data_IF_323222101231
#
_entry.id   IF_323222101231
#
_cell.length_a   1.000
_cell.length_b   1.000
_cell.length_c   1.000
_cell.angle_alpha   90.00
_cell.angle_beta   90.00
_cell.angle_gamma   90.00
#
_symmetry.space_group_name_H-M   'P 1'
#
loop_
_entity.id
_entity.type
_entity.pdbx_description
1 polymer ?
#
# COMPACT_ATOMS: atom_id res chain seq x y z
N UNK A 1 -35.82 -31.90 -44.28
CA UNK A 1 -36.05 -30.28 -43.73
C UNK A 1 -36.04 -30.31 -42.40
N UNK A 2 -36.59 -30.74 -41.34
CA UNK A 2 -36.57 -31.23 -39.92
C UNK A 2 -34.83 -31.47 -39.55
N UNK A 3 -33.93 -31.86 -40.53
CA UNK A 3 -32.37 -31.62 -40.20
C UNK A 3 -31.62 -30.91 -40.13
N UNK A 4 -31.99 -29.64 -41.01
CA UNK A 4 -31.45 -28.34 -40.89
C UNK A 4 -32.20 -27.43 -39.49
N UNK A 5 -33.45 -27.39 -39.45
CA UNK A 5 -33.85 -27.22 -38.19
C UNK A 5 -33.11 -27.46 -37.03
N UNK A 6 -32.98 -28.91 -36.69
CA UNK A 6 -32.17 -29.19 -35.49
C UNK A 6 -30.88 -28.76 -35.64
N UNK A 7 -30.12 -28.76 -36.45
CA UNK A 7 -28.76 -28.30 -36.79
C UNK A 7 -29.11 -26.94 -35.99
N UNK A 8 -29.19 -26.07 -36.90
CA UNK A 8 -29.61 -24.72 -36.60
C UNK A 8 -30.33 -24.27 -34.63
N UNK A 9 -31.12 -25.04 -34.54
CA UNK A 9 -31.57 -25.02 -32.97
C UNK A 9 -29.94 -25.84 -32.14
N UNK A 10 -29.07 -26.55 -32.39
CA UNK A 10 -27.91 -26.93 -31.50
C UNK A 10 -26.93 -25.65 -31.61
N UNK A 11 -26.75 -25.01 -32.64
CA UNK A 11 -26.06 -24.36 -33.10
C UNK A 11 -26.29 -22.51 -32.29
N UNK A 12 -27.57 -22.28 -32.39
CA UNK A 12 -28.43 -20.99 -31.42
C UNK A 12 -27.82 -21.94 -30.38
N UNK A 13 -28.00 -22.71 -29.49
CA UNK A 13 -28.10 -23.43 -28.64
C UNK A 13 -26.44 -22.82 -27.84
N UNK A 14 -25.61 -23.29 -28.94
CA UNK A 14 -24.42 -23.39 -28.34
C UNK A 14 -23.37 -21.94 -28.20
N UNK A 15 -24.26 -21.13 -29.21
CA UNK A 15 -23.59 -19.92 -29.76
C UNK A 15 -24.29 -18.80 -28.42
N UNK A 16 -25.47 -18.97 -27.89
CA UNK A 16 -25.94 -18.74 -26.52
C UNK A 16 -25.16 -19.07 -25.11
N UNK A 17 -24.70 -20.63 -25.50
CA UNK A 17 -23.66 -20.62 -23.95
C UNK A 17 -22.18 -19.96 -24.12
N UNK A 18 -21.88 -19.88 -25.49
CA UNK A 18 -20.39 -19.34 -24.82
C UNK A 18 -20.62 -17.78 -24.99
N UNK A 19 -21.29 -17.47 -25.46
CA UNK A 19 -21.97 -15.30 -24.72
C UNK A 19 -22.15 -15.59 -23.65
N UNK A 20 -22.58 -16.32 -23.64
CA UNK A 20 -23.39 -16.20 -21.48
C UNK A 20 -21.82 -15.96 -20.92
N UNK A 21 -20.86 -17.20 -20.72
CA UNK A 21 -19.50 -17.30 -20.40
C UNK A 21 -18.52 -16.58 -20.23
N UNK A 22 -18.64 -16.06 -21.72
CA UNK A 22 -17.29 -15.16 -22.34
C UNK A 22 -17.34 -13.76 -21.63
N UNK A 23 -18.40 -12.90 -20.88
CA UNK A 23 -17.82 -11.74 -20.29
C UNK A 23 -17.69 -12.40 -18.45
N UNK A 24 -17.62 -13.51 -17.89
CA UNK A 24 -17.05 -13.80 -16.63
C UNK A 24 -16.18 -14.68 -17.02
N UNK A 25 -15.92 -14.81 -17.77
CA UNK A 25 -14.63 -15.52 -18.42
C UNK A 25 -13.52 -14.61 -18.30
N UNK A 26 -13.36 -12.87 -18.97
CA UNK A 26 -12.95 -12.52 -19.10
C UNK A 26 -12.81 -11.54 -17.46
N UNK A 27 -13.63 -11.34 -16.96
CA UNK A 27 -13.72 -11.01 -15.95
C UNK A 27 -12.92 -11.88 -15.00
N UNK A 28 -12.70 -12.87 -14.34
CA UNK A 28 -11.61 -13.81 -14.34
C UNK A 28 -10.41 -13.64 -14.16
N UNK A 29 -10.24 -13.56 -15.76
CA UNK A 29 -8.77 -13.55 -15.85
C UNK A 29 -8.29 -11.81 -15.20
N UNK A 30 -9.12 -10.56 -15.36
CA UNK A 30 -8.71 -9.59 -14.93
C UNK A 30 -8.41 -9.55 -13.60
N UNK A 31 -9.13 -9.83 -12.72
CA UNK A 31 -8.90 -10.11 -11.74
C UNK A 31 -8.09 -10.70 -10.80
N UNK A 32 -7.47 -12.07 -11.68
CA UNK A 32 -6.64 -12.69 -11.38
C UNK A 32 -5.34 -11.93 -11.47
N UNK A 33 -5.22 -11.18 -12.72
CA UNK A 33 -4.11 -10.13 -13.10
C UNK A 33 -4.04 -9.27 -12.00
N UNK A 34 -4.87 -8.45 -11.66
CA UNK A 34 -5.03 -7.54 -10.68
C UNK A 34 -4.67 -7.91 -9.18
N UNK A 35 -5.02 -9.34 -8.49
CA UNK A 35 -4.33 -9.67 -7.87
C UNK A 35 -2.88 -9.58 -7.63
N UNK A 36 -2.72 -10.58 -9.06
CA UNK A 36 -1.22 -10.35 -8.80
C UNK A 36 -0.68 -9.36 -8.60
N UNK A 37 -0.91 -8.45 -9.75
CA UNK A 37 -0.36 -6.94 -9.18
C UNK A 37 -0.42 -6.52 -7.55
N UNK A 38 -1.33 -6.34 -7.04
CA UNK A 38 -1.39 -6.06 -5.56
C UNK A 38 -0.68 -7.02 -4.98
N UNK A 39 -0.19 -8.39 -5.30
CA UNK A 39 0.84 -9.14 -4.41
C UNK A 39 2.00 -8.68 -4.47
N UNK A 40 2.59 -8.84 -6.03
CA UNK A 40 3.75 -8.27 -5.72
C UNK A 40 3.97 -6.58 -5.47
N UNK A 41 3.42 -5.39 -5.51
CA UNK A 41 3.82 -4.28 -5.31
C UNK A 41 3.63 -4.15 -4.02
N UNK A 42 2.64 -4.42 -3.52
CA UNK A 42 2.38 -4.95 -1.82
C UNK A 42 3.78 -5.36 -1.26
N UNK A 43 4.18 -6.57 -1.88
CA UNK A 43 5.50 -6.92 -1.31
C UNK A 43 6.63 -6.17 -1.56
N UNK A 44 6.72 -5.20 -2.56
CA UNK A 44 7.28 -4.49 -2.73
C UNK A 44 7.39 -3.01 -2.14
N UNK A 45 6.27 -2.55 -1.88
CA UNK A 45 6.10 -1.36 -0.85
C UNK A 45 6.81 -2.15 1.02
N UNK A 46 5.98 -3.17 1.02
CA UNK A 46 6.37 -3.77 2.75
C UNK A 46 8.25 -3.71 2.48
N UNK A 47 8.70 -4.01 1.60
CA UNK A 47 10.05 -4.57 1.75
C UNK A 47 10.90 -3.26 1.56
N UNK A 48 10.30 -2.24 0.61
CA UNK A 48 11.12 -1.06 0.54
C UNK A 48 11.03 0.10 2.06
N UNK A 49 9.73 -0.35 2.78
CA UNK A 49 9.70 0.54 3.83
C UNK A 49 10.67 -0.22 4.85
N UNK A 50 10.30 -1.55 4.77
CA UNK A 50 11.42 -2.17 5.93
C UNK A 50 12.57 -1.88 5.94
N UNK A 51 12.81 -1.96 4.80
CA UNK A 51 14.57 -1.86 4.36
C UNK A 51 15.10 -0.50 4.90
N UNK A 52 14.42 0.64 4.67
CA UNK A 52 14.35 2.14 4.65
C UNK A 52 14.89 2.62 3.50
N UNK A 53 14.49 1.65 2.55
CA UNK A 53 15.05 2.23 1.15
C UNK A 53 15.06 3.63 0.48
N UNK A 54 15.79 4.68 -0.01
CA UNK A 54 16.09 6.03 -0.06
C UNK A 54 16.41 5.85 -1.26
N UNK A 55 16.76 5.03 -2.31
CA UNK A 55 17.12 5.12 -3.98
C UNK A 55 15.87 4.77 -4.69
N UNK A 56 14.36 4.73 -4.24
CA UNK A 56 13.53 4.58 -5.17
C UNK A 56 13.26 5.49 -5.87
N UNK A 57 13.59 6.60 -6.86
CA UNK A 57 13.41 7.56 -7.26
C UNK A 57 12.04 7.41 -8.41
N UNK A 58 12.10 6.27 -9.27
CA UNK A 58 11.13 6.17 -10.34
C UNK A 58 9.67 5.87 -9.19
N UNK A 59 9.79 5.57 -8.10
CA UNK A 59 8.79 5.80 -7.54
C UNK A 59 7.43 7.16 -7.68
N UNK A 60 8.50 8.30 -8.69
CA UNK A 60 7.62 9.74 -8.50
C UNK A 60 6.81 9.41 -9.93
N UNK A 61 6.92 8.27 -10.50
CA UNK A 61 7.05 8.56 -11.62
C UNK A 61 5.12 7.80 -11.35
N UNK A 62 4.77 6.95 -10.93
CA UNK A 62 3.66 6.11 -10.38
C UNK A 62 2.91 6.85 -9.14
N UNK A 63 3.62 7.10 -8.00
CA UNK A 63 2.76 7.85 -7.01
C UNK A 63 2.27 9.46 -7.21
N UNK A 64 0.82 9.56 -7.29
CA UNK A 64 0.69 10.56 -7.23
C UNK A 64 0.72 11.83 -6.22
N UNK A 65 0.71 11.51 -5.10
CA UNK A 65 0.90 12.07 -4.08
C UNK A 65 0.86 11.29 -2.18
N UNK A 66 1.35 11.59 -0.95
CA UNK A 66 1.68 11.13 -0.22
C UNK A 66 0.94 11.77 0.95
N UNK A 67 0.12 11.46 1.91
CA UNK A 67 -0.84 12.05 3.10
C UNK A 67 -0.94 11.78 4.44
N UNK A 68 -0.07 12.47 5.14
CA UNK A 68 -0.21 11.78 6.63
C UNK A 68 -1.08 12.21 7.77
N UNK A 69 -2.42 11.05 8.12
CA UNK A 69 -3.39 11.69 9.11
C UNK A 69 -2.77 11.47 10.25
N UNK A 70 -2.97 12.81 11.38
CA UNK A 70 -2.68 12.14 13.07
C UNK A 70 -3.89 11.67 12.92
N UNK A 71 -4.18 10.69 14.59
CA UNK A 71 -5.43 10.88 15.19
C UNK A 71 -6.61 11.43 15.22
N UNK A 72 -6.38 12.77 14.68
CA UNK A 72 -7.22 14.07 14.54
C UNK A 72 -7.68 14.59 13.24
N UNK A 73 -7.26 13.30 12.58
CA UNK A 73 -8.22 13.66 10.93
C UNK A 73 -7.37 14.75 9.62
N UNK A 74 -6.47 15.37 10.54
CA UNK A 74 -6.33 16.83 10.10
C UNK A 74 -4.81 16.10 8.75
N UNK A 75 -4.58 16.20 7.64
CA UNK A 75 -3.14 15.57 7.39
C UNK A 75 -1.98 16.63 8.38
N UNK A 76 -0.77 16.41 8.56
CA UNK A 76 0.17 16.81 9.47
C UNK A 76 1.13 17.08 8.36
N UNK A 77 0.88 16.40 7.14
CA UNK A 77 2.22 16.36 6.03
C UNK A 77 1.18 16.13 4.47
N UNK A 78 1.88 17.19 3.87
CA UNK A 78 0.81 17.11 2.54
C UNK A 78 2.11 17.29 1.15
N UNK A 79 2.28 16.71 0.81
CA UNK A 79 3.14 16.73 -0.65
C UNK A 79 2.79 16.82 -1.92
N UNK A 80 3.03 16.94 -2.65
CA UNK A 80 2.32 17.16 -4.25
C UNK A 80 3.39 16.33 -5.04
N UNK A 81 2.66 16.09 -6.28
CA UNK A 81 3.42 14.49 -6.88
C UNK A 81 5.08 14.82 -7.02
N UNK A 82 5.67 15.92 -7.30
CA UNK A 82 7.19 15.80 -7.42
C UNK A 82 7.80 15.37 -6.46
N UNK A 83 7.95 14.22 -5.69
CA UNK A 83 8.48 13.67 -4.75
C UNK A 83 9.58 12.62 -5.11
N UNK A 84 10.72 12.75 -4.89
CA UNK A 84 11.82 11.88 -4.85
C UNK A 84 11.18 10.20 -3.95
N UNK A 85 11.81 8.68 -4.54
CA UNK A 85 11.63 8.27 -3.83
C UNK A 85 11.90 7.93 -2.45
N UNK A 86 12.47 8.56 -1.98
CA UNK A 86 13.48 8.46 -0.58
C UNK A 86 11.95 9.32 0.34
N UNK A 87 11.51 10.17 -0.20
CA UNK A 87 10.68 11.31 0.47
C UNK A 87 9.19 10.21 0.19
N UNK A 88 8.64 10.17 -0.42
CA UNK A 88 7.77 8.95 -0.35
C UNK A 88 7.71 7.50 0.68
N UNK A 89 8.80 6.91 0.92
CA UNK A 89 8.92 5.82 1.75
C UNK A 89 9.34 6.80 2.74
N UNK A 90 10.08 7.88 3.04
CA UNK A 90 10.28 8.49 4.75
C UNK A 90 8.89 8.92 5.12
N UNK A 91 7.95 9.24 4.10
CA UNK A 91 6.60 9.95 4.70
C UNK A 91 5.89 8.40 4.77
N UNK A 92 5.74 7.27 3.77
CA UNK A 92 4.80 5.81 4.07
C UNK A 92 5.35 5.37 5.40
N UNK A 93 6.78 5.94 5.93
CA UNK A 93 7.41 5.27 7.22
C UNK A 93 7.23 5.57 8.80
N UNK A 94 6.14 6.70 8.34
CA UNK A 94 6.19 7.77 9.64
C UNK A 94 5.20 6.94 10.55
N UNK A 95 5.56 6.90 12.14
CA UNK A 95 5.34 6.20 12.96
C UNK A 95 3.70 7.18 13.54
N UNK A 96 2.93 6.59 14.08
CA UNK A 96 1.70 7.37 15.03
C UNK A 96 0.74 7.81 13.86
N UNK A 97 1.00 7.72 12.75
CA UNK A 97 0.27 8.27 12.01
C UNK A 97 -0.42 7.20 10.74
N UNK A 98 -1.19 7.72 9.97
CA UNK A 98 -1.97 6.95 9.42
C UNK A 98 -1.41 7.41 8.06
N UNK A 99 -0.84 7.07 6.63
CA UNK A 99 -0.12 7.57 6.09
C UNK A 99 -0.71 6.82 5.03
N UNK A 100 -1.59 7.75 3.50
CA UNK A 100 -2.14 7.52 2.45
C UNK A 100 -1.56 7.53 1.12
N UNK A 101 -1.30 6.91 0.48
CA UNK A 101 -0.30 7.24 -1.05
C UNK A 101 -1.33 6.70 -2.16
N UNK A 102 -1.42 7.44 -3.18
CA UNK A 102 -2.69 7.71 -4.41
C UNK A 102 -1.19 6.54 -5.00
N UNK A 103 -1.20 5.27 -5.66
CA UNK A 103 -0.44 5.13 -6.51
C UNK A 103 -0.90 4.48 -7.55
N UNK A 104 -0.25 4.53 -9.06
CA UNK A 104 -0.90 3.73 -10.22
C UNK A 104 0.31 2.68 -10.00
N UNK A 105 -0.28 1.35 -10.64
CA UNK A 105 0.19 0.14 -10.77
C UNK A 105 1.57 0.54 -11.99
N UNK A 106 2.60 -0.25 -10.88
CA UNK A 106 4.32 -0.46 -11.55
C UNK A 106 4.44 -1.35 -12.32
N UNK A 107 3.26 -2.75 -12.04
CA UNK A 107 4.14 -3.81 -12.84
C UNK A 107 2.42 -4.08 -13.41
N UNK A 108 1.61 -2.96 -14.29
CA UNK A 108 0.81 -3.02 -15.03
C UNK A 108 1.37 -3.50 -17.04
N UNK A 109 0.49 -3.31 -17.71
CA UNK A 109 0.40 -3.75 -19.11
C UNK A 109 1.36 -2.80 -19.84
N UNK A 110 2.34 -2.31 -20.60
CA UNK A 110 2.99 -1.88 -21.26
C UNK A 110 1.86 -0.71 -22.39
N UNK A 111 0.76 -0.83 -22.21
CA UNK A 111 -0.21 -0.34 -23.04
C UNK A 111 -0.93 0.82 -21.62
N UNK A 112 -0.68 0.28 -20.43
CA UNK A 112 -1.05 1.01 -19.50
C UNK A 112 0.26 2.02 -18.88
N UNK A 113 1.62 1.67 -19.20
CA UNK A 113 2.15 2.41 -18.78
C UNK A 113 2.68 4.08 -19.74
N UNK A 114 1.47 4.23 -20.83
CA UNK A 114 1.78 4.94 -21.39
C UNK A 114 1.68 6.68 -20.96
N UNK A 115 2.05 7.48 -21.03
CA UNK A 115 1.72 8.62 -20.34
C UNK A 115 0.58 9.51 -21.04
N UNK A 116 -0.21 8.86 -22.08
CA UNK A 116 -1.44 9.46 -22.87
C UNK A 116 -2.52 9.44 -22.04
N UNK A 117 -2.48 7.86 -21.41
CA UNK A 117 -3.16 6.56 -21.07
C UNK A 117 -3.23 6.76 -18.98
N UNK A 118 -2.67 7.82 -18.69
CA UNK A 118 -2.52 7.57 -17.08
C UNK A 118 -3.73 7.81 -16.38
N UNK A 119 -4.69 7.54 -16.99
CA UNK A 119 -5.98 8.07 -16.30
C UNK A 119 -6.95 6.36 -16.16
N UNK A 120 -6.56 5.67 -17.36
CA UNK A 120 -6.77 4.48 -17.48
C UNK A 120 -5.75 3.72 -16.64
N UNK A 121 -5.08 3.91 -16.39
CA UNK A 121 -4.24 2.43 -15.77
C UNK A 121 -4.83 2.38 -14.26
N UNK A 122 -4.66 0.95 -14.25
CA UNK A 122 -4.85 0.92 -12.61
C UNK A 122 -4.18 1.27 -11.66
N UNK A 123 -5.15 1.65 -10.59
CA UNK A 123 -4.49 2.37 -9.36
C UNK A 123 -4.75 1.97 -8.38
N UNK A 124 -4.54 2.17 -7.16
CA UNK A 124 -4.86 1.85 -5.36
C UNK A 124 -4.45 3.14 -4.77
N UNK A 125 -5.15 2.66 -3.23
CA UNK A 125 -4.68 3.66 -2.37
C UNK A 125 -4.00 2.71 -1.95
N UNK A 126 -2.77 2.99 -0.97
CA UNK A 126 -1.49 2.75 -0.32
C UNK A 126 -1.75 2.97 0.61
N UNK A 127 -2.17 2.06 1.99
CA UNK A 127 -2.25 3.38 3.33
C UNK A 127 -1.55 2.03 4.45
N UNK A 128 -0.34 3.03 4.87
CA UNK A 128 0.78 2.36 6.04
C UNK A 128 0.22 3.19 7.43
N UNK A 129 0.24 1.54 7.75
CA UNK A 129 0.62 2.57 9.69
C UNK A 129 1.55 1.52 10.40
N UNK A 130 2.89 2.45 10.81
CA UNK A 130 3.83 2.01 11.62
C UNK A 130 3.35 2.11 13.12
N UNK A 131 3.13 0.27 13.68
CA UNK A 131 2.62 0.53 15.11
C UNK A 131 3.88 0.02 16.07
N UNK A 132 4.31 0.89 16.88
CA UNK A 132 5.45 0.84 17.50
C UNK A 132 5.01 -0.57 19.12
N UNK A 133 5.35 -1.22 19.09
CA UNK A 133 5.30 -2.35 20.31
C UNK A 133 5.54 -1.87 21.75
N UNK A 134 5.67 -0.48 21.97
CA UNK A 134 5.86 -0.45 23.20
C UNK A 134 5.89 -0.66 24.75
N UNK A 135 3.71 -1.75 24.38
CA UNK A 135 3.63 -2.25 25.44
C UNK A 135 3.53 -3.62 25.57
N UNK A 136 4.09 -4.34 24.41
CA UNK A 136 3.95 -5.85 24.36
C UNK A 136 4.58 -6.64 25.56
N UNK A 137 5.72 -5.57 25.93
CA UNK A 137 6.37 -5.92 26.92
C UNK A 137 6.90 -5.66 28.38
N UNK A 138 5.50 -4.94 28.59
CA UNK A 138 4.93 -4.34 29.97
C UNK A 138 4.57 -5.63 30.75
N UNK A 139 5.07 -6.43 31.34
CA UNK A 139 4.86 -7.69 32.08
C UNK A 139 4.72 -6.92 33.84
N UNK A 140 4.19 -6.72 34.57
CA UNK A 140 3.91 -6.49 35.72
C UNK A 140 4.95 -7.63 36.45
N UNK A 141 5.30 -8.27 36.13
CA UNK A 141 5.72 -9.93 36.59
C UNK A 141 7.82 -9.83 35.99
N UNK A 142 8.07 -9.06 35.52
CA UNK A 142 9.68 -8.55 35.06
C UNK A 142 10.39 -8.46 36.38
N UNK A 143 10.61 -8.60 37.38
CA UNK A 143 11.03 -8.16 39.07
C UNK A 143 12.93 -8.70 38.52
N UNK A 144 13.31 -9.16 37.37
CA UNK A 144 14.52 -8.71 37.08
C UNK A 144 15.30 -7.92 36.12
N UNK A 145 16.02 -6.58 36.98
CA UNK A 145 16.25 -5.62 36.16
C UNK A 145 17.14 -5.72 35.01
N UNK A 146 17.71 -7.32 34.74
CA UNK A 146 18.45 -7.20 33.55
C UNK A 146 17.44 -7.86 32.25
N UNK A 147 16.40 -8.75 32.87
CA UNK A 147 15.39 -8.83 31.68
C UNK A 147 14.23 -7.36 31.26
N UNK A 148 14.10 -6.68 32.48
CA UNK A 148 13.55 -5.58 32.33
C UNK A 148 14.00 -4.71 31.11
N UNK A 149 15.33 -4.44 31.46
CA UNK A 149 16.21 -4.10 30.70
C UNK A 149 16.02 -4.75 29.29
N UNK A 150 16.45 -5.68 29.10
CA UNK A 150 16.31 -5.99 27.17
C UNK A 150 14.59 -6.25 27.10
N UNK A 151 13.69 -6.08 27.42
CA UNK A 151 12.85 -5.78 27.29
C UNK A 151 12.17 -4.20 26.93
N UNK A 152 13.07 -4.15 27.23
CA UNK A 152 12.65 -2.30 26.85
C UNK A 152 13.42 -2.07 25.93
N UNK A 153 14.71 -2.43 25.53
CA UNK A 153 15.78 -2.61 24.11
C UNK A 153 14.36 -2.85 23.22
N UNK A 154 13.86 -4.33 23.56
CA UNK A 154 13.16 -4.64 22.33
C UNK A 154 11.84 -3.95 22.23
N UNK A 155 11.32 -3.67 23.14
CA UNK A 155 9.88 -2.47 22.87
C UNK A 155 10.50 -1.25 22.19
N UNK A 156 11.41 -0.74 22.01
CA UNK A 156 12.03 0.61 21.65
C UNK A 156 12.56 0.45 20.13
N UNK A 157 12.85 -1.24 20.05
CA UNK A 157 13.04 -1.77 18.55
C UNK A 157 11.87 -2.01 17.49
N UNK A 158 10.64 -2.59 17.87
CA UNK A 158 10.33 -3.98 17.63
C UNK A 158 8.91 -2.94 16.98
N UNK A 159 8.61 -2.77 15.67
CA UNK A 159 7.18 -2.32 14.86
C UNK A 159 6.61 -2.95 14.33
N UNK A 160 5.42 -2.79 13.99
CA UNK A 160 4.23 -3.82 13.09
C UNK A 160 4.26 -2.83 11.69
N UNK A 161 4.54 -3.28 10.88
CA UNK A 161 3.98 -2.48 10.03
C UNK A 161 2.82 -3.33 9.19
N UNK A 162 1.99 -2.23 9.14
CA UNK A 162 0.41 -2.82 8.62
C UNK A 162 0.64 -2.03 6.87
N UNK A 163 0.40 -2.40 5.73
CA UNK A 163 0.35 -1.87 4.71
C UNK A 163 -1.43 -2.38 3.94
N UNK A 164 -2.05 -1.88 3.86
CA UNK A 164 -3.13 -1.91 2.90
C UNK A 164 -3.44 -1.16 2.01
N UNK A 165 -3.97 -2.14 1.10
CA UNK A 165 -4.05 -1.66 -0.86
C UNK A 165 -5.46 -1.85 -1.08
N UNK A 166 -6.13 -0.47 -1.71
CA UNK A 166 -7.43 -0.74 -1.81
C UNK A 166 -8.10 -0.34 -3.18
N UNK A 167 -8.62 -0.74 -3.97
CA UNK A 167 -8.72 -0.39 -5.16
C UNK A 167 -10.59 -0.99 -5.79
N UNK A 168 -10.94 -0.42 -7.18
CA UNK A 168 -10.36 0.12 -7.98
C UNK A 168 -10.27 1.51 -7.31
N UNK A 169 -9.31 2.68 -7.91
CA UNK A 169 -9.04 3.51 -7.41
C UNK A 169 -10.19 4.53 -8.52
N UNK A 170 -10.83 5.50 -7.25
CA UNK A 170 -12.57 6.19 -7.48
C UNK A 170 -12.09 7.28 -7.72
N UNK A 171 -12.73 8.37 -8.95
CA UNK A 171 -12.90 9.86 -8.79
C UNK A 171 -12.48 10.46 -7.45
N UNK A 172 -11.90 11.55 -7.82
CA UNK A 172 -11.54 12.34 -5.80
C UNK A 172 -12.78 12.62 -5.75
N UNK A 173 -13.34 13.02 -4.42
CA UNK A 173 -14.50 13.36 -3.64
C UNK A 173 -14.13 14.32 -3.72
N UNK A 174 -15.09 15.14 -2.92
CA UNK A 174 -15.21 16.35 -2.29
C UNK A 174 -14.10 17.01 -1.54
N UNK A 175 -13.55 18.32 -1.62
CA UNK A 175 -12.44 19.18 -1.28
C UNK A 175 -12.41 19.19 0.40
N UNK A 176 -11.87 18.69 1.16
CA UNK A 176 -12.06 18.94 2.98
C UNK A 176 -10.40 19.26 3.25
N UNK A 177 -10.79 20.80 3.46
CA UNK A 177 -9.57 21.69 4.05
C UNK A 177 -8.50 22.18 2.79
N UNK A 178 -9.71 22.25 1.79
CA UNK A 178 -8.49 23.01 0.28
C UNK A 178 -7.98 21.53 -0.48
N UNK A 179 -8.22 19.98 -0.27
CA UNK A 179 -7.49 19.18 -0.81
C UNK A 179 -8.99 17.98 -0.95
N UNK A 180 -8.56 17.36 -2.33
CA UNK A 180 -9.72 16.24 -3.13
C UNK A 180 -9.52 15.30 -2.17
N UNK A 181 -10.84 14.77 -1.90
CA UNK A 181 -10.52 13.04 -0.64
C UNK A 181 -10.23 12.04 -1.71
N UNK A 182 -9.59 11.55 -1.66
CA UNK A 182 -8.83 10.37 -2.15
C UNK A 182 -9.58 9.14 -2.00
N UNK A 183 -10.47 8.35 -3.05
CA UNK A 183 -11.12 7.18 -2.33
C UNK A 183 -10.93 6.28 -3.42
N UNK A 184 -11.38 4.93 -2.69
CA UNK A 184 -11.07 3.83 -3.17
C UNK A 184 -12.22 2.64 -2.90
N UNK A 185 -12.61 1.52 -4.04
CA UNK A 185 -13.79 0.94 -3.92
C UNK A 185 -13.35 -0.09 -2.70
N UNK A 186 -14.45 -1.44 -2.76
CA UNK A 186 -14.44 -2.02 -1.73
C UNK A 186 -13.04 -3.03 -1.40
N UNK A 187 -12.57 -3.26 -2.57
CA UNK A 187 -11.66 -4.32 -2.48
C UNK A 187 -10.22 -3.73 -2.04
N UNK A 188 -10.11 -4.90 -0.91
CA UNK A 188 -8.69 -4.52 0.16
C UNK A 188 -7.79 -5.74 0.21
N UNK A 189 -6.62 -5.82 0.47
CA UNK A 189 -5.31 -6.35 0.62
C UNK A 189 -4.18 -5.58 1.74
N UNK A 190 -4.66 -6.56 2.89
CA UNK A 190 -3.45 -6.18 3.99
C UNK A 190 -2.55 -7.11 4.36
N UNK A 191 -1.27 -6.37 3.90
CA UNK A 191 -0.11 -7.11 4.41
C UNK A 191 0.53 -6.65 5.98
N UNK A 192 1.20 -7.72 6.46
CA UNK A 192 1.70 -7.22 7.98
C UNK A 192 2.89 -8.16 8.15
N UNK A 193 3.73 -7.31 8.70
CA UNK A 193 4.99 -7.97 9.20
C UNK A 193 5.27 -7.07 10.17
N UNK A 194 6.29 -7.55 10.90
CA UNK A 194 7.00 -7.54 12.12
C UNK A 194 8.70 -7.17 11.80
N UNK A 195 8.95 -5.59 12.21
CA UNK A 195 10.12 -4.82 11.69
C UNK A 195 10.83 -4.97 13.26
N UNK A 196 12.34 -5.29 13.31
CA UNK A 196 12.45 -4.86 14.62
C UNK A 196 13.89 -4.31 13.83
N UNK A 197 14.38 -3.18 14.41
CA UNK A 197 15.35 -2.55 14.05
C UNK A 197 15.00 -0.79 14.61
N UNK A 198 16.42 -0.13 14.57
CA UNK A 198 16.58 1.17 15.05
C UNK A 198 14.89 2.43 13.61
N UNK A 199 14.16 3.23 14.12
CA UNK A 199 13.40 4.42 13.18
C UNK A 199 14.10 5.74 13.43
N UNK A 200 14.57 5.68 12.25
CA UNK A 200 15.58 7.15 12.50
C UNK A 200 14.53 8.15 11.45
N UNK A 201 14.73 9.83 12.24
CA UNK A 201 14.12 10.32 11.72
C UNK A 201 15.58 11.79 11.24
N UNK A 202 16.34 11.53 10.35
CA UNK A 202 17.11 12.15 9.86
C UNK A 202 16.97 13.46 9.25
N UNK A 203 15.61 13.68 9.00
CA UNK A 203 15.29 14.88 8.71
C UNK A 203 13.94 15.19 9.79
N UNK A 204 14.05 15.64 10.88
CA UNK A 204 13.09 16.60 11.83
C UNK A 204 12.19 17.10 11.52
N UNK A 205 12.66 18.19 10.53
CA UNK A 205 11.89 19.25 9.71
C UNK A 205 11.21 18.72 8.85
N UNK A 206 10.37 20.02 8.69
CA UNK A 206 8.20 19.43 7.92
C UNK A 206 8.94 19.39 6.66
N UNK A 207 8.75 18.27 6.00
CA UNK A 207 8.31 16.80 6.54
C UNK A 207 8.94 15.86 6.96
N UNK A 208 8.57 15.63 7.94
CA UNK A 208 9.44 14.60 9.00
C UNK A 208 9.19 13.54 8.42
N UNK A 209 10.45 13.56 8.31
CA UNK A 209 11.16 11.32 7.70
C UNK A 209 11.00 10.76 8.02
N UNK A 210 10.89 9.60 8.32
CA UNK A 210 11.17 8.19 9.10
C UNK A 210 11.79 7.27 8.30
N UNK A 211 13.14 6.43 8.95
CA UNK A 211 13.78 5.38 8.12
C UNK A 211 13.54 4.32 9.36
N UNK A 212 13.41 2.97 8.63
CA UNK A 212 14.05 1.49 9.57
C UNK A 212 15.17 1.67 8.75
N UNK A 213 16.20 1.62 10.00
CA UNK A 213 18.07 1.20 9.90
C UNK A 213 18.19 -0.55 10.19
N UNK A 214 17.64 -1.57 9.73
CA UNK A 214 17.74 -2.89 10.14
C UNK A 214 19.28 -3.06 10.84
N UNK A 215 20.25 -2.24 10.41
CA UNK A 215 21.71 -2.57 10.89
C UNK A 215 21.85 -2.12 12.16
N UNK A 216 20.91 -0.74 12.54
CA UNK A 216 20.79 -0.53 13.85
C UNK A 216 20.15 -0.67 15.17
N UNK A 217 20.54 -0.72 15.80
CA UNK A 217 19.14 -0.79 16.94
C UNK A 217 19.76 0.53 18.62
N UNK A 218 18.52 1.11 18.74
CA UNK A 218 18.39 1.65 20.27
C UNK A 218 18.96 1.14 21.31
N UNK A 219 19.98 1.60 21.65
CA UNK A 219 20.24 0.82 23.26
C UNK A 219 20.08 1.48 24.26
N UNK A 220 19.97 0.83 25.25
CA UNK A 220 20.11 1.35 26.55
C UNK A 220 20.56 3.02 26.87
N UNK A 221 19.98 3.94 27.38
CA UNK A 221 20.38 5.31 27.79
C UNK A 221 20.57 5.18 28.98
#
# INVERSE_FOLDING_TARGET
MVEIALCLAIVGFALVAIIGVLPTGLQVQRENNLDTVVNQEGMYFLEAIRSGSQGLDELMRYVDGVRSYSSNRAPLAMMPPALNGRVIIGLLSRPYATNVAKVRAITGSAAEKSVALTNFSFGYLLTTQVIPLTNAFAAPALTDPYVYAEAQVLSSNAYQLVLTLQWPLLPDGPTVGGLPQWRAGDNVKVFRTLVSCELTNPYPFFPALYFFEPSTFVGYR
#
